data_IF_250498639968
#
_entry.id   IF_250498639968
#
_cell.length_a   1.000
_cell.length_b   1.000
_cell.length_c   1.000
_cell.angle_alpha   90.00
_cell.angle_beta   90.00
_cell.angle_gamma   90.00
#
_symmetry.space_group_name_H-M   'P 1'
#
loop_
_entity.id
_entity.type
_entity.pdbx_description
1 polymer ?
#
# COMPACT_ATOMS: atom_id res chain seq x y z
N UNK A 1 56.06 -25.62 26.81
CA UNK A 1 56.46 -24.99 25.40
C UNK A 1 55.19 -25.30 24.97
N UNK A 2 54.69 -24.04 24.02
CA UNK A 2 53.17 -23.85 23.87
C UNK A 2 53.17 -24.63 22.53
N UNK A 3 51.67 -25.12 22.97
CA UNK A 3 50.49 -26.07 21.19
C UNK A 3 49.97 -24.44 20.45
N UNK A 4 49.84 -24.54 19.16
CA UNK A 4 49.40 -23.49 18.74
C UNK A 4 47.81 -23.83 18.74
N UNK A 5 46.97 -23.06 19.42
CA UNK A 5 45.78 -22.98 19.53
C UNK A 5 44.91 -22.55 17.59
N UNK A 6 45.22 -23.56 17.05
CA UNK A 6 44.80 -22.84 15.65
C UNK A 6 42.82 -22.64 15.22
N UNK A 7 42.91 -21.41 15.46
CA UNK A 7 41.79 -20.91 15.40
C UNK A 7 40.79 -21.30 13.74
N UNK A 8 40.44 -21.71 14.15
CA UNK A 8 39.35 -22.68 12.39
C UNK A 8 38.34 -21.23 11.84
N UNK A 9 38.78 -20.26 10.91
CA UNK A 9 38.43 -19.49 10.31
C UNK A 9 36.92 -19.89 9.79
N UNK A 10 35.87 -19.55 10.71
CA UNK A 10 34.71 -19.87 9.73
C UNK A 10 34.20 -18.50 8.73
N UNK A 11 34.67 -19.06 7.75
CA UNK A 11 34.19 -17.73 6.72
C UNK A 11 33.08 -18.31 6.22
N UNK A 12 31.81 -17.18 6.79
CA UNK A 12 30.89 -17.00 6.68
C UNK A 12 30.42 -16.29 4.63
N UNK A 13 30.20 -18.12 4.04
CA UNK A 13 29.76 -17.22 3.08
C UNK A 13 28.46 -16.61 2.85
N UNK A 14 27.81 -15.32 2.75
CA UNK A 14 26.90 -14.58 2.88
C UNK A 14 26.53 -14.86 1.11
N UNK A 15 25.56 -16.19 1.15
CA UNK A 15 24.75 -16.51 -0.26
C UNK A 15 23.64 -15.23 -0.79
N UNK A 16 24.61 -14.14 -1.19
CA UNK A 16 23.58 -13.21 -2.18
C UNK A 16 22.87 -13.88 -3.56
N UNK A 17 21.73 -14.48 -2.68
CA UNK A 17 20.56 -15.16 -3.82
C UNK A 17 20.22 -13.58 -4.51
N UNK A 18 20.38 -13.54 -5.65
CA UNK A 18 20.25 -12.61 -6.74
C UNK A 18 17.98 -12.78 -6.60
N UNK A 19 17.47 -11.06 -6.54
CA UNK A 19 16.06 -11.29 -6.05
C UNK A 19 15.54 -11.60 -7.51
N UNK A 20 15.19 -12.80 -8.21
CA UNK A 20 14.46 -13.25 -9.19
C UNK A 20 13.64 -12.32 -9.54
N UNK A 21 13.05 -11.59 -10.53
CA UNK A 21 11.88 -11.01 -11.12
C UNK A 21 10.92 -12.43 -11.52
N UNK A 22 9.57 -12.01 -10.53
CA UNK A 22 8.15 -12.99 -10.54
C UNK A 22 8.43 -13.38 -12.01
N UNK A 23 8.49 -14.96 -12.63
CA UNK A 23 8.29 -14.69 -14.23
C UNK A 23 6.48 -14.90 -14.04
N UNK A 24 6.21 -14.76 -15.47
CA UNK A 24 4.91 -14.50 -15.62
C UNK A 24 4.45 -13.13 -15.61
N UNK A 25 2.42 -13.43 -16.44
CA UNK A 25 1.93 -11.88 -16.53
C UNK A 25 1.88 -10.90 -15.32
N UNK A 26 2.35 -9.76 -15.53
CA UNK A 26 2.06 -8.97 -14.21
C UNK A 26 0.72 -8.74 -13.46
N UNK A 27 0.44 -8.55 -12.43
CA UNK A 27 -1.10 -8.15 -11.99
C UNK A 27 -1.79 -7.22 -13.21
N UNK A 28 -1.12 -6.21 -13.31
CA UNK A 28 -2.00 -5.96 -14.36
C UNK A 28 -2.65 -6.30 -15.28
N UNK A 29 -1.45 -7.09 -16.25
CA UNK A 29 -2.07 -8.20 -17.56
C UNK A 29 -3.15 -9.57 -16.83
N UNK A 30 -2.70 -9.68 -15.43
CA UNK A 30 -4.06 -10.50 -15.06
C UNK A 30 -5.39 -9.85 -14.81
N UNK A 31 -5.32 -8.79 -14.29
CA UNK A 31 -6.49 -7.94 -14.63
C UNK A 31 -7.13 -7.71 -15.36
N UNK A 32 -6.59 -8.09 -16.46
CA UNK A 32 -7.47 -7.81 -18.38
C UNK A 32 -6.73 -6.56 -18.85
N UNK A 33 -5.79 -6.02 -18.31
CA UNK A 33 -5.22 -4.80 -18.81
C UNK A 33 -4.20 -5.30 -19.90
N UNK A 34 -3.50 -4.26 -21.04
CA UNK A 34 -2.36 -4.41 -21.75
C UNK A 34 -0.98 -4.28 -20.74
N UNK A 35 -0.25 -4.64 -21.36
CA UNK A 35 1.58 -4.72 -20.94
C UNK A 35 1.79 -3.20 -21.05
N UNK A 36 1.18 -2.77 -22.09
CA UNK A 36 1.46 -0.96 -22.09
C UNK A 36 0.81 -0.01 -21.06
N UNK A 37 -0.35 -0.40 -20.45
CA UNK A 37 -1.39 0.55 -20.18
C UNK A 37 -0.48 0.99 -18.63
N UNK A 38 -0.78 2.28 -18.49
CA UNK A 38 -0.36 2.58 -17.06
C UNK A 38 -1.48 2.94 -15.79
N UNK A 39 -1.82 2.10 -14.76
CA UNK A 39 -2.69 2.63 -13.57
C UNK A 39 -2.32 3.17 -12.84
N UNK A 40 -3.31 3.88 -12.26
CA UNK A 40 -2.92 5.00 -11.12
C UNK A 40 -4.01 4.66 -10.45
N UNK A 41 -3.75 4.82 -9.19
CA UNK A 41 -4.56 4.70 -8.03
C UNK A 41 -4.23 6.25 -7.15
N UNK A 42 -5.09 6.89 -6.99
CA UNK A 42 -4.79 8.17 -5.89
C UNK A 42 -5.52 7.76 -5.16
N UNK A 43 -5.02 7.27 -4.44
CA UNK A 43 -5.23 7.16 -2.54
C UNK A 43 -5.32 8.15 -1.73
N UNK A 44 -6.23 9.03 -0.97
CA UNK A 44 -6.52 10.04 0.33
C UNK A 44 -6.15 8.56 1.33
N UNK A 45 -4.95 9.37 2.35
CA UNK A 45 -4.89 8.84 3.76
C UNK A 45 -5.33 9.81 4.76
N UNK A 46 -5.82 9.37 5.79
CA UNK A 46 -6.18 9.85 6.99
C UNK A 46 -7.48 10.68 7.31
N UNK A 47 -8.20 9.71 6.43
CA UNK A 47 -9.84 9.92 6.21
C UNK A 47 -9.93 9.45 7.59
N UNK A 48 -11.07 9.89 8.50
CA UNK A 48 -11.57 10.04 9.64
C UNK A 48 -10.58 11.00 10.99
N UNK A 49 -9.33 10.73 10.58
CA UNK A 49 -8.72 11.49 11.40
C UNK A 49 -9.23 12.70 11.86
N UNK A 50 -9.78 13.91 11.17
CA UNK A 50 -10.38 15.19 11.39
C UNK A 50 -11.57 15.45 10.90
N UNK A 51 -12.49 16.62 10.95
CA UNK A 51 -13.66 16.80 10.67
C UNK A 51 -13.01 17.28 8.71
N UNK A 52 -11.92 18.34 9.05
CA UNK A 52 -11.11 19.17 7.87
C UNK A 52 -10.65 17.54 6.59
N UNK A 53 -10.49 16.77 7.34
CA UNK A 53 -9.55 15.51 6.20
C UNK A 53 -10.80 14.74 5.42
N UNK A 54 -12.13 14.49 6.37
CA UNK A 54 -13.23 13.90 5.86
C UNK A 54 -13.68 14.83 4.98
N UNK A 55 -13.48 16.04 5.17
CA UNK A 55 -14.63 17.35 3.98
C UNK A 55 -13.24 17.20 2.80
N UNK A 56 -12.10 17.28 2.81
CA UNK A 56 -11.02 17.18 1.96
C UNK A 56 -11.45 16.07 0.97
N UNK A 57 -11.52 14.52 1.81
CA UNK A 57 -11.44 13.03 0.87
C UNK A 57 -12.51 13.28 -0.13
N UNK A 58 -13.96 13.99 0.50
CA UNK A 58 -15.20 13.69 0.41
C UNK A 58 -15.45 14.69 -1.20
N UNK A 59 -14.82 15.83 -1.18
CA UNK A 59 -14.51 17.00 -2.19
C UNK A 59 -13.86 16.26 -3.17
N UNK A 60 -12.54 15.96 -2.64
CA UNK A 60 -12.07 15.52 -3.61
C UNK A 60 -12.05 14.12 -4.36
N UNK A 61 -12.75 12.93 -3.68
CA UNK A 61 -13.83 11.80 -4.14
C UNK A 61 -15.10 12.16 -5.28
N UNK A 62 -15.82 13.74 -4.97
CA UNK A 62 -16.52 13.91 -6.13
C UNK A 62 -16.35 14.78 -6.90
N UNK A 63 -14.62 15.58 -7.07
CA UNK A 63 -14.69 15.89 -7.93
C UNK A 63 -13.54 15.17 -9.01
N UNK A 64 -13.28 13.81 -8.71
CA UNK A 64 -12.27 12.82 -9.55
C UNK A 64 -10.92 13.41 -9.34
N UNK A 65 -10.34 14.20 -8.40
CA UNK A 65 -8.95 14.29 -7.67
C UNK A 65 -8.19 12.63 -7.21
N UNK A 66 -9.06 12.33 -6.39
CA UNK A 66 -8.70 11.28 -5.71
C UNK A 66 -9.56 9.72 -6.38
N UNK A 67 -9.13 8.56 -6.07
CA UNK A 67 -9.56 7.36 -6.55
C UNK A 67 -10.08 6.16 -5.51
N UNK A 68 -9.29 6.46 -4.37
CA UNK A 68 -9.72 5.83 -3.46
C UNK A 68 -9.42 6.48 -2.14
N UNK A 69 -9.59 6.08 -0.49
CA UNK A 69 -9.28 6.69 0.52
C UNK A 69 -9.23 5.72 1.22
N UNK A 70 -8.58 5.98 2.48
CA UNK A 70 -8.56 4.94 3.73
C UNK A 70 -8.62 5.58 5.07
N UNK A 71 -9.31 4.83 5.50
CA UNK A 71 -10.19 5.33 6.59
C UNK A 71 -9.48 4.64 7.85
N UNK A 72 -9.47 5.40 8.78
CA UNK A 72 -8.68 5.24 9.75
C UNK A 72 -9.72 5.48 11.47
N UNK A 73 -10.14 3.84 11.38
CA UNK A 73 -10.82 3.28 12.02
C UNK A 73 -11.26 3.96 13.74
N UNK A 74 -10.07 3.95 14.64
CA UNK A 74 -10.22 4.49 15.44
C UNK A 74 -10.52 5.90 16.23
N UNK A 75 -10.22 6.69 14.57
CA UNK A 75 -10.11 8.10 15.30
C UNK A 75 -11.57 9.00 15.39
N UNK A 76 -11.69 9.94 15.65
CA UNK A 76 -12.93 10.50 16.13
C UNK A 76 -13.86 11.24 15.36
N UNK A 77 -13.49 11.07 13.73
CA UNK A 77 -14.80 11.80 12.89
C UNK A 77 -14.69 10.51 11.81
N UNK A 78 -14.45 9.04 12.40
CA UNK A 78 -14.70 7.59 12.36
C UNK A 78 -16.08 7.40 11.26
N UNK A 79 -16.98 7.97 12.15
CA UNK A 79 -18.42 7.89 12.05
C UNK A 79 -19.23 8.50 10.69
N UNK A 80 -18.84 9.74 10.81
CA UNK A 80 -18.88 10.83 9.87
C UNK A 80 -18.72 10.07 8.73
N UNK A 81 -17.25 9.87 8.43
CA UNK A 81 -17.05 8.94 6.86
C UNK A 81 -17.81 8.30 6.55
N UNK A 82 -17.86 7.04 7.75
CA UNK A 82 -18.49 5.77 7.76
C UNK A 82 -20.13 6.27 7.11
N UNK A 83 -20.60 7.14 7.31
CA UNK A 83 -21.90 7.00 7.10
C UNK A 83 -21.87 7.57 5.65
N UNK A 84 -20.92 8.14 5.40
CA UNK A 84 -20.52 9.41 3.85
C UNK A 84 -20.51 7.36 2.80
N UNK A 85 -19.32 6.66 3.44
CA UNK A 85 -18.74 5.59 2.39
C UNK A 85 -20.18 4.27 2.34
N UNK A 86 -20.93 4.78 3.28
CA UNK A 86 -22.35 3.56 3.43
C UNK A 86 -23.37 3.69 2.53
N UNK A 87 -23.68 4.97 2.22
CA UNK A 87 -24.42 5.75 0.97
C UNK A 87 -23.47 6.25 -0.18
N UNK A 88 -22.31 6.16 -0.49
CA UNK A 88 -21.83 6.07 -1.88
C UNK A 88 -20.84 4.70 -2.23
N UNK A 89 -21.51 3.63 -2.17
CA UNK A 89 -20.99 2.52 -2.10
C UNK A 89 -20.12 2.02 -3.62
N UNK A 90 -20.93 3.53 -4.65
CA UNK A 90 -19.16 3.45 -5.51
C UNK A 90 -17.79 3.78 -5.62
N UNK A 91 -17.90 4.72 -4.10
CA UNK A 91 -16.39 4.97 -3.98
C UNK A 91 -15.78 3.98 -3.12
N UNK A 92 -14.69 4.25 -3.74
CA UNK A 92 -13.53 3.19 -3.01
C UNK A 92 -12.75 3.33 -1.39
N UNK A 93 -13.40 2.98 -0.36
CA UNK A 93 -12.50 3.26 0.82
C UNK A 93 -11.88 1.83 1.52
N UNK A 94 -10.37 2.11 1.69
CA UNK A 94 -9.98 1.11 2.77
C UNK A 94 -9.64 1.13 3.85
#
# INVERSE_FOLDING_TARGET
>A
MTAPLRLAGTVLFAFTAPLAKAEGPSLAERLGYKATDRLLIINGDDTGMCHAANVATIDSLERGLMTSATIMVPCPWFTEIARYAKAHPEKDFG
#
